data_IF_160249640315
#
_entry.id   IF_160249640315
#
_cell.length_a   1.000
_cell.length_b   1.000
_cell.length_c   1.000
_cell.angle_alpha   90.00
_cell.angle_beta   90.00
_cell.angle_gamma   90.00
#
_symmetry.space_group_name_H-M   'P 1'
#
loop_
_entity.id
_entity.type
_entity.pdbx_description
1 polymer ?
#
# COMPACT_ATOMS: atom_id res chain seq x y z
N UNK A 1 22.55 7.37 -9.58
CA UNK A 1 21.41 6.99 -10.19
C UNK A 1 20.69 7.74 -9.57
N UNK A 2 19.18 8.02 -10.03
CA UNK A 2 18.02 8.39 -8.96
C UNK A 2 17.07 7.49 -9.36
N UNK A 3 16.36 6.96 -8.04
CA UNK A 3 15.50 5.99 -8.11
C UNK A 3 14.27 6.39 -7.07
N UNK A 4 12.96 6.39 -7.53
CA UNK A 4 11.79 7.00 -6.31
C UNK A 4 11.47 5.58 -5.53
N UNK A 5 12.14 4.38 -5.70
CA UNK A 5 11.65 3.38 -4.53
C UNK A 5 10.31 2.72 -4.81
N UNK A 6 9.35 3.06 -5.67
CA UNK A 6 8.30 2.64 -5.60
C UNK A 6 7.58 2.85 -4.48
N UNK A 7 7.22 4.62 -3.80
CA UNK A 7 6.67 5.01 -2.53
C UNK A 7 4.92 4.60 -3.01
N UNK A 8 4.47 3.95 -2.08
CA UNK A 8 2.84 3.13 -1.82
C UNK A 8 1.95 3.90 -1.45
N UNK A 9 1.74 5.04 -1.05
CA UNK A 9 1.04 6.24 -1.25
C UNK A 9 0.44 6.76 -2.23
N UNK A 10 -0.46 7.33 -2.99
CA UNK A 10 -1.25 7.79 -4.11
C UNK A 10 -0.72 9.08 -3.98
N UNK A 11 -0.76 9.65 -2.63
CA UNK A 11 -0.28 10.64 -2.55
C UNK A 11 1.31 11.43 -2.39
N UNK A 12 1.89 10.73 -2.52
CA UNK A 12 3.26 10.39 -2.66
C UNK A 12 3.61 11.01 -4.33
N UNK A 13 2.61 10.89 -5.50
CA UNK A 13 2.79 11.64 -6.62
C UNK A 13 2.05 12.69 -6.96
N UNK A 14 1.38 13.46 -5.96
CA UNK A 14 1.28 15.06 -5.90
C UNK A 14 2.65 15.96 -6.08
N UNK A 15 3.37 16.08 -5.87
CA UNK A 15 4.61 16.54 -5.99
C UNK A 15 5.48 16.23 -7.05
N UNK A 16 4.95 15.22 -7.74
CA UNK A 16 5.92 14.64 -8.79
C UNK A 16 6.93 13.38 -8.91
N UNK A 17 7.33 12.95 -9.52
CA UNK A 17 8.47 12.01 -9.60
C UNK A 17 9.67 11.78 -9.88
N UNK A 18 10.19 11.92 -10.83
CA UNK A 18 11.90 11.85 -11.27
C UNK A 18 12.32 13.27 -10.86
N UNK A 19 11.33 14.67 -11.38
CA UNK A 19 11.37 15.51 -11.58
C UNK A 19 11.11 16.72 -10.06
N UNK A 20 10.39 15.70 -9.09
CA UNK A 20 10.66 15.98 -7.44
C UNK A 20 11.55 15.60 -7.10
N UNK A 21 12.38 14.26 -7.41
CA UNK A 21 13.57 14.04 -7.25
C UNK A 21 14.81 15.05 -7.27
N UNK A 22 14.69 15.01 -8.93
CA UNK A 22 16.25 16.73 -9.10
C UNK A 22 15.58 17.74 -8.13
N UNK A 23 14.41 17.81 -7.85
CA UNK A 23 14.06 19.41 -7.31
C UNK A 23 15.11 19.35 -5.65
N UNK A 24 14.34 18.39 -5.00
CA UNK A 24 15.57 17.92 -3.89
C UNK A 24 17.02 18.11 -3.96
N UNK A 25 17.32 17.76 -4.90
CA UNK A 25 18.86 17.34 -5.41
C UNK A 25 19.73 18.52 -5.65
N UNK A 26 18.67 19.45 -5.90
CA UNK A 26 18.78 20.78 -6.60
C UNK A 26 18.84 21.75 -5.24
N UNK A 27 17.63 21.82 -4.42
CA UNK A 27 17.65 22.72 -2.71
C UNK A 27 18.82 22.32 -2.22
N UNK A 28 19.03 21.48 -1.88
CA UNK A 28 20.05 20.87 -1.04
C UNK A 28 21.53 20.88 -1.86
N UNK A 29 21.61 21.70 -2.82
CA UNK A 29 22.83 22.16 -2.98
C UNK A 29 23.79 21.33 -3.84
N UNK A 30 23.36 20.11 -4.49
CA UNK A 30 23.50 19.63 -5.66
C UNK A 30 23.40 20.57 -7.01
N UNK A 31 24.93 20.52 -8.28
CA UNK A 31 25.01 21.11 -8.93
C UNK A 31 23.88 21.14 -10.23
N UNK A 32 23.03 22.16 -10.77
CA UNK A 32 22.00 21.49 -11.37
C UNK A 32 22.02 20.61 -12.38
N UNK A 33 23.35 20.67 -13.27
CA UNK A 33 23.49 19.31 -14.25
C UNK A 33 24.39 18.16 -13.75
N UNK A 34 24.91 17.92 -12.65
CA UNK A 34 24.78 16.63 -11.92
C UNK A 34 23.61 16.40 -11.16
N UNK A 35 22.66 17.15 -11.20
CA UNK A 35 20.88 17.07 -10.96
C UNK A 35 20.46 16.02 -12.03
N UNK A 36 20.33 16.56 -12.89
CA UNK A 36 19.85 15.93 -14.30
C UNK A 36 20.79 14.43 -14.65
N UNK A 37 22.25 14.87 -14.69
CA UNK A 37 22.91 13.70 -15.25
C UNK A 37 22.82 12.44 -14.03
N UNK A 38 22.22 12.25 -13.50
CA UNK A 38 21.56 11.25 -11.88
C UNK A 38 20.62 11.11 -12.67
N UNK A 39 19.62 11.51 -13.20
CA UNK A 39 18.33 11.20 -13.85
C UNK A 39 18.63 10.38 -14.83
N UNK A 40 19.26 11.02 -15.79
CA UNK A 40 19.95 10.39 -17.40
C UNK A 40 20.78 9.97 -17.84
N UNK A 41 22.38 10.53 -18.25
CA UNK A 41 23.39 9.62 -18.22
C UNK A 41 23.55 8.67 -17.19
N UNK A 42 23.74 9.02 -16.06
CA UNK A 42 24.19 7.92 -15.03
C UNK A 42 23.21 6.77 -15.25
N UNK A 43 22.06 6.50 -15.54
CA UNK A 43 21.10 5.42 -15.19
C UNK A 43 21.26 4.58 -16.73
N UNK A 44 21.68 5.25 -17.56
CA UNK A 44 21.67 4.87 -18.94
C UNK A 44 23.08 3.88 -18.85
N UNK A 45 23.84 4.84 -17.85
CA UNK A 45 25.44 3.89 -18.29
C UNK A 45 25.59 2.64 -17.29
N UNK A 46 24.69 2.89 -16.12
CA UNK A 46 24.28 1.64 -15.41
C UNK A 46 23.66 0.54 -15.97
N UNK A 47 22.73 0.61 -17.33
CA UNK A 47 22.00 -0.05 -17.63
C UNK A 47 22.82 -0.38 -18.83
N UNK A 48 24.25 -0.05 -19.46
CA UNK A 48 24.28 -0.20 -20.85
C UNK A 48 24.08 0.27 -21.52
N UNK A 49 23.09 1.55 -22.04
CA UNK A 49 22.06 1.66 -22.90
C UNK A 49 22.54 2.96 -23.24
N UNK A 50 23.71 3.31 -22.49
CA UNK A 50 24.09 4.83 -23.22
C UNK A 50 24.19 5.00 -24.51
N UNK A 51 24.35 4.19 -25.36
CA UNK A 51 24.33 4.23 -27.06
C UNK A 51 22.29 4.63 -27.40
N UNK A 52 21.79 4.24 -26.75
CA UNK A 52 20.42 5.08 -27.34
C UNK A 52 19.26 5.78 -26.49
N UNK A 53 19.84 5.78 -25.00
CA UNK A 53 19.16 6.58 -24.16
C UNK A 53 20.59 7.62 -22.85
N UNK A 54 19.84 8.31 -22.34
CA UNK A 54 20.41 9.44 -21.66
C UNK A 54 21.16 10.58 -21.88
N UNK A 55 21.26 10.81 -23.02
CA UNK A 55 21.77 11.56 -24.31
C UNK A 55 21.19 12.82 -24.96
N UNK A 56 21.22 13.63 -25.36
CA UNK A 56 20.80 13.98 -26.85
C UNK A 56 22.25 14.11 -27.40
N UNK A 57 22.13 13.52 -28.67
CA UNK A 57 23.71 12.96 -29.47
C UNK A 57 22.78 12.89 -31.12
N UNK A 58 23.62 12.98 -31.95
CA UNK A 58 22.75 11.98 -33.33
C UNK A 58 23.44 10.28 -33.28
N UNK A 59 21.93 9.66 -33.55
CA UNK A 59 22.01 8.45 -33.83
C UNK A 59 21.47 7.91 -32.30
N UNK A 60 20.99 8.32 -31.43
CA UNK A 60 20.27 8.13 -29.94
C UNK A 60 18.62 8.35 -30.11
N UNK A 61 17.83 7.93 -29.25
CA UNK A 61 16.29 8.31 -29.54
C UNK A 61 15.94 9.37 -28.86
N UNK A 62 15.09 10.00 -29.29
CA UNK A 62 14.84 11.75 -29.25
C UNK A 62 13.73 11.08 -27.94
N UNK A 63 14.41 10.92 -26.71
CA UNK A 63 13.68 11.25 -25.76
C UNK A 63 13.58 12.23 -24.95
N UNK A 64 13.37 13.44 -25.25
CA UNK A 64 13.27 14.83 -24.88
C UNK A 64 12.24 15.82 -23.79
N UNK A 65 12.78 15.74 -22.78
CA UNK A 65 12.23 16.88 -22.12
C UNK A 65 12.76 18.68 -22.06
N UNK A 66 11.69 19.24 -22.17
CA UNK A 66 11.65 20.85 -22.62
C UNK A 66 11.83 21.03 -21.18
N UNK A 67 12.32 22.02 -20.69
CA UNK A 67 12.08 22.66 -19.28
C UNK A 67 12.22 24.38 -19.46
N UNK A 68 11.35 24.53 -18.53
CA UNK A 68 11.02 26.47 -18.58
C UNK A 68 12.75 26.92 -17.97
N UNK A 69 13.03 25.85 -17.13
CA UNK A 69 14.43 27.01 -16.29
C UNK A 69 15.10 25.50 -15.88
N UNK A 70 16.54 25.80 -16.17
CA UNK A 70 17.29 25.05 -15.80
C UNK A 70 16.96 24.95 -14.19
N UNK A 71 16.41 25.24 -13.11
CA UNK A 71 15.84 25.10 -11.58
C UNK A 71 14.87 24.68 -11.91
N UNK A 72 13.92 24.40 -12.54
CA UNK A 72 12.32 24.00 -13.11
C UNK A 72 12.28 22.74 -13.32
N UNK A 73 12.50 21.30 -13.16
CA UNK A 73 12.69 19.98 -13.49
C UNK A 73 11.57 19.61 -14.03
N UNK A 74 10.05 20.14 -13.89
CA UNK A 74 9.21 19.47 -14.35
C UNK A 74 8.90 20.05 -15.48
N UNK A 75 8.71 19.08 -16.72
CA UNK A 75 8.65 19.29 -18.19
C UNK A 75 7.16 20.10 -18.58
N UNK A 76 7.46 21.07 -19.11
CA UNK A 76 6.51 21.82 -20.07
C UNK A 76 6.38 20.81 -21.02
N UNK A 77 7.43 20.46 -22.06
CA UNK A 77 6.65 19.79 -23.06
C UNK A 77 7.75 18.94 -23.45
N UNK A 78 7.16 17.38 -23.75
CA UNK A 78 7.85 16.12 -23.85
C UNK A 78 7.65 15.37 -24.98
N UNK A 79 9.07 15.12 -25.50
CA UNK A 79 9.16 14.25 -26.75
C UNK A 79 9.18 12.71 -26.48
N UNK A 80 8.53 11.87 -27.02
CA UNK A 80 9.32 10.58 -26.73
C UNK A 80 9.31 9.60 -28.29
N UNK A 81 10.62 8.72 -28.45
CA UNK A 81 10.46 8.05 -30.22
C UNK A 81 10.52 9.27 -31.17
N UNK A 82 10.61 10.63 -30.78
CA UNK A 82 10.47 11.84 -31.78
C UNK A 82 9.30 12.33 -31.95
N UNK A 83 7.78 11.77 -31.24
CA UNK A 83 6.53 12.24 -31.46
C UNK A 83 6.35 12.98 -30.31
N UNK A 84 5.53 14.05 -30.05
CA UNK A 84 4.93 14.76 -28.81
C UNK A 84 4.12 13.92 -28.52
N UNK A 85 4.32 13.66 -27.04
CA UNK A 85 3.72 13.66 -26.15
C UNK A 85 3.18 14.27 -24.70
N UNK A 86 3.60 15.59 -25.18
CA UNK A 86 3.09 16.86 -24.61
C UNK A 86 3.39 17.57 -24.97
N UNK A 87 2.17 19.04 -25.73
CA UNK A 87 2.42 20.12 -26.54
C UNK A 87 1.73 21.08 -25.76
N UNK A 88 2.34 21.95 -25.36
CA UNK A 88 1.65 23.53 -25.00
C UNK A 88 0.74 23.37 -24.06
N UNK A 89 0.86 22.03 -23.37
CA UNK A 89 0.00 22.07 -22.33
C UNK A 89 -0.99 20.68 -22.17
N UNK A 90 -0.99 20.57 -23.80
CA UNK A 90 -1.80 19.08 -23.85
C UNK A 90 -1.07 18.04 -23.87
N UNK A 91 -1.82 16.79 -23.15
CA UNK A 91 -1.12 15.83 -23.46
C UNK A 91 -1.97 14.44 -24.26
N UNK A 92 -2.01 13.97 -25.43
CA UNK A 92 -2.72 13.33 -25.97
C UNK A 92 -3.41 12.37 -25.10
N UNK A 93 -4.55 11.41 -24.90
CA UNK A 93 -4.72 10.30 -24.36
C UNK A 93 -3.78 9.27 -25.18
N UNK A 94 -2.97 8.86 -23.78
CA UNK A 94 -1.67 7.69 -24.51
C UNK A 94 -1.87 6.60 -24.82
N UNK A 95 -3.27 6.48 -23.70
CA UNK A 95 -3.49 4.73 -23.87
C UNK A 95 -4.48 4.34 -24.35
N UNK A 96 -4.90 3.15 -25.05
CA UNK A 96 -6.72 2.58 -25.14
C UNK A 96 -7.18 1.94 -24.22
N UNK A 97 -8.46 1.94 -23.36
CA UNK A 97 -9.33 2.02 -22.53
C UNK A 97 -8.84 0.58 -22.41
N UNK A 98 -8.08 -0.49 -21.76
CA UNK A 98 -7.74 -1.59 -21.47
C UNK A 98 -8.34 -2.58 -20.91
N UNK A 99 -9.59 -3.57 -21.67
CA UNK A 99 -9.99 -4.80 -20.99
C UNK A 99 -9.26 -5.44 -20.16
N UNK A 100 -9.07 -4.92 -18.53
CA UNK A 100 -8.18 -5.54 -17.61
C UNK A 100 -8.49 -7.48 -17.86
N UNK A 101 -10.35 -7.19 -18.25
CA UNK A 101 -10.70 -8.86 -17.88
C UNK A 101 -10.21 -9.80 -19.42
N UNK A 102 -9.67 -9.39 -20.06
CA UNK A 102 -8.83 -10.24 -21.17
C UNK A 102 -7.80 -10.68 -20.31
N UNK A 103 -6.85 -10.23 -19.54
CA UNK A 103 -5.41 -10.45 -19.06
C UNK A 103 -6.25 -11.39 -17.92
N UNK A 104 -6.97 -11.64 -17.52
CA UNK A 104 -7.63 -12.63 -16.17
C UNK A 104 -7.70 -11.76 -15.13
N UNK A 105 -7.62 -10.06 -15.26
CA UNK A 105 -7.43 -9.17 -14.27
C UNK A 105 -9.49 -8.85 -14.06
N UNK A 106 -9.49 -9.62 -12.71
CA UNK A 106 -11.05 -8.85 -12.64
C UNK A 106 -11.24 -8.70 -11.12
N UNK A 107 -12.46 -8.01 -11.10
CA UNK A 107 -13.01 -7.93 -9.59
C UNK A 107 -12.67 -9.13 -8.45
N UNK A 108 -12.28 -8.95 -7.16
CA UNK A 108 -12.53 -9.92 -5.85
C UNK A 108 -13.73 -10.81 -6.15
N UNK A 109 -13.52 -11.92 -5.98
CA UNK A 109 -14.73 -12.98 -5.81
C UNK A 109 -14.68 -13.74 -5.02
N UNK A 110 -15.12 -13.80 -3.97
CA UNK A 110 -14.69 -14.30 -2.35
C UNK A 110 -16.35 -15.79 -2.89
N UNK A 111 -16.23 -17.45 -2.55
CA UNK A 111 -17.58 -17.58 -2.81
C UNK A 111 -17.86 -17.97 -1.15
N UNK A 112 -17.11 -17.38 -0.07
CA UNK A 112 -17.25 -17.47 1.26
C UNK A 112 -17.60 -16.89 2.10
N UNK A 113 -17.77 -16.28 3.07
CA UNK A 113 -18.00 -15.33 4.47
C UNK A 113 -17.55 -15.57 5.15
N UNK A 114 -17.39 -14.65 6.14
CA UNK A 114 -16.49 -14.23 7.43
C UNK A 114 -17.67 -14.59 8.40
N UNK A 115 -17.42 -16.09 9.49
CA UNK A 115 -18.40 -15.94 10.72
C UNK A 115 -17.56 -15.78 12.03
N UNK A 116 -18.67 -16.12 12.76
CA UNK A 116 -17.82 -15.85 14.46
C UNK A 116 -17.27 -16.49 14.76
N UNK A 117 -17.05 -17.90 14.17
CA UNK A 117 -16.20 -18.37 14.51
C UNK A 117 -14.72 -18.65 13.91
N UNK A 118 -14.77 -17.62 12.72
CA UNK A 118 -13.28 -16.88 12.39
C UNK A 118 -12.32 -16.03 13.15
N UNK A 119 -13.45 -15.27 14.29
CA UNK A 119 -12.98 -14.30 14.63
C UNK A 119 -12.88 -14.70 16.46
N UNK A 120 -12.42 -16.20 16.73
CA UNK A 120 -11.82 -16.18 17.60
C UNK A 120 -10.63 -16.17 18.42
N UNK A 121 -10.01 -15.87 19.11
CA UNK A 121 -8.81 -15.14 19.39
C UNK A 121 -8.05 -15.84 20.73
N UNK A 122 -7.56 -17.28 20.50
CA UNK A 122 -6.98 -17.86 21.67
C UNK A 122 -5.55 -17.89 21.61
N UNK A 123 -4.89 -17.26 21.01
CA UNK A 123 -3.27 -16.96 21.01
C UNK A 123 -2.74 -15.95 22.28
N UNK A 124 -2.10 -16.56 22.99
CA UNK A 124 -1.68 -15.70 24.27
C UNK A 124 -0.52 -14.78 23.86
N UNK A 125 0.10 -14.97 22.45
CA UNK A 125 0.84 -13.62 21.93
C UNK A 125 0.12 -12.58 20.80
N UNK A 126 0.46 -11.69 20.69
CA UNK A 126 0.19 -10.59 20.12
C UNK A 126 1.56 -10.04 19.37
N UNK A 127 1.39 -9.38 18.24
CA UNK A 127 2.17 -7.86 18.03
C UNK A 127 2.02 -7.17 18.24
N UNK A 128 3.28 -6.34 18.43
CA UNK A 128 3.47 -5.10 19.04
C UNK A 128 3.99 -4.24 17.97
N UNK A 129 3.49 -3.12 17.25
CA UNK A 129 4.23 -1.90 16.50
C UNK A 129 4.85 -1.34 17.36
N UNK A 130 6.27 -0.86 17.17
CA UNK A 130 7.56 -0.40 17.27
C UNK A 130 7.37 0.97 16.71
N UNK A 131 7.11 0.99 15.37
CA UNK A 131 7.18 1.97 14.14
C UNK A 131 6.31 1.34 13.22
N UNK A 132 6.07 2.01 12.34
CA UNK A 132 4.90 1.62 11.16
C UNK A 132 5.64 0.36 10.79
N UNK A 133 7.24 -0.34 10.89
CA UNK A 133 7.45 -1.34 10.28
C UNK A 133 8.34 -2.49 10.97
N UNK A 134 8.10 -2.41 12.11
CA UNK A 134 8.79 -3.24 13.52
C UNK A 134 7.66 -3.39 14.19
N UNK A 135 7.51 -5.03 14.01
CA UNK A 135 7.14 -5.77 15.26
C UNK A 135 7.19 -6.31 15.90
N UNK A 136 7.40 -6.64 17.03
CA UNK A 136 8.06 -7.52 18.34
C UNK A 136 6.59 -7.98 18.53
N UNK A 137 7.30 -9.52 19.32
CA UNK A 137 6.35 -10.34 20.12
C UNK A 137 6.02 -9.72 21.23
N UNK A 138 4.59 -9.44 21.66
CA UNK A 138 4.10 -9.21 23.67
C UNK A 138 2.90 -10.43 24.11
N UNK A 139 3.43 -10.37 25.02
CA UNK A 139 2.46 -11.21 25.59
C UNK A 139 0.95 -10.27 26.06
N UNK A 140 -0.25 -10.76 25.06
CA UNK A 140 -1.80 -10.15 25.41
C UNK A 140 -2.25 -10.87 27.02
N UNK A 141 -2.71 -9.34 27.30
CA UNK A 141 -3.17 -9.60 29.03
C UNK A 141 -4.30 -9.15 29.41
N UNK A 142 -4.95 -8.52 27.83
CA UNK A 142 -6.27 -8.86 28.02
C UNK A 142 -7.32 -9.43 27.46
N UNK A 143 -8.61 -9.71 28.14
CA UNK A 143 -9.29 -10.62 27.70
C UNK A 143 -9.65 -10.62 26.09
N UNK A 144 -9.83 -11.17 25.48
CA UNK A 144 -9.73 -11.39 23.97
C UNK A 144 -10.92 -12.12 23.77
N UNK A 145 -11.32 -12.84 24.59
CA UNK A 145 -12.85 -13.74 24.47
C UNK A 145 -14.23 -12.58 23.91
N UNK A 146 -13.68 -11.20 24.40
CA UNK A 146 -15.11 -10.20 23.86
C UNK A 146 -15.02 -9.89 22.27
N UNK A 147 -16.49 -9.80 22.09
CA UNK A 147 -16.58 -8.78 20.98
C UNK A 147 -16.16 -7.73 20.59
N UNK A 148 -16.34 -7.05 21.68
CA UNK A 148 -15.83 -5.45 21.75
C UNK A 148 -14.35 -5.16 22.90
N UNK A 149 -13.39 -4.67 22.03
CA UNK A 149 -12.29 -4.28 22.88
C UNK A 149 -12.45 -2.85 23.33
N UNK A 150 -12.17 -2.56 24.52
CA UNK A 150 -11.93 -1.13 25.34
C UNK A 150 -11.04 -0.31 24.81
N UNK A 151 -11.84 1.45 24.79
CA UNK A 151 -11.02 1.96 24.68
C UNK A 151 -9.54 2.67 25.07
N UNK A 152 -9.26 2.01 26.43
CA UNK A 152 -8.66 2.33 27.65
C UNK A 152 -7.37 1.87 26.94
N UNK A 153 -7.02 0.58 25.75
CA UNK A 153 -5.73 0.55 25.58
C UNK A 153 -5.71 0.85 24.11
N UNK A 154 -4.21 0.34 23.66
CA UNK A 154 -4.16 0.31 22.21
C UNK A 154 -4.13 -1.20 20.99
N UNK A 155 -4.92 -1.93 21.60
CA UNK A 155 -5.06 -3.42 21.05
C UNK A 155 -6.09 -3.21 20.07
N UNK A 156 -5.84 -3.98 18.85
CA UNK A 156 -6.93 -4.51 18.25
C UNK A 156 -7.14 -6.03 17.96
N UNK A 157 -8.05 -6.47 17.70
CA UNK A 157 -8.08 -7.91 16.67
C UNK A 157 -7.17 -7.82 15.13
N UNK A 158 -6.62 -8.63 15.08
CA UNK A 158 -5.82 -8.65 13.54
C UNK A 158 -6.54 -10.17 12.89
N UNK A 159 -6.58 -10.37 12.11
CA UNK A 159 -7.13 -11.60 11.41
C UNK A 159 -6.01 -11.30 10.24
N UNK A 160 -5.77 -12.42 9.87
CA UNK A 160 -5.42 -12.86 7.89
C UNK A 160 -5.86 -14.08 7.51
N UNK A 161 -6.81 -13.53 6.60
CA UNK A 161 -7.25 -14.81 5.89
C UNK A 161 -7.38 -14.94 4.48
N UNK A 162 -7.12 -16.46 4.55
CA UNK A 162 -6.75 -16.52 2.90
C UNK A 162 -7.72 -16.57 1.88
N UNK A 163 -7.07 -15.77 1.09
CA UNK A 163 -8.09 -15.32 -0.14
C UNK A 163 -9.52 -16.57 -0.57
N UNK A 164 -8.87 -18.26 -0.48
CA UNK A 164 -9.67 -18.98 -0.87
C UNK A 164 -10.30 -19.43 -0.15
N UNK A 165 -10.33 -18.97 1.71
CA UNK A 165 -10.61 -19.04 2.87
C UNK A 165 -10.37 -20.72 3.38
N UNK A 166 -9.09 -20.87 3.15
CA UNK A 166 -8.65 -22.58 3.71
C UNK A 166 -8.21 -22.36 5.01
N UNK A 167 -7.98 -21.23 5.30
CA UNK A 167 -6.78 -20.64 6.93
C UNK A 167 -7.29 -19.75 7.08
N UNK A 168 -6.71 -19.56 8.41
CA UNK A 168 -6.45 -17.78 9.03
C UNK A 168 -5.75 -17.77 10.18
N UNK A 169 -5.32 -16.72 10.09
CA UNK A 169 -3.98 -16.56 11.91
C UNK A 169 -4.97 -15.23 12.33
N UNK A 170 -5.17 -15.67 13.41
CA UNK A 170 -5.57 -14.90 14.58
C UNK A 170 -4.86 -14.39 15.53
N UNK A 171 -4.84 -12.96 15.79
CA UNK A 171 -3.68 -12.57 16.76
C UNK A 171 -4.55 -10.93 17.23
N UNK A 172 -3.53 -10.52 17.86
CA UNK A 172 -3.99 -9.24 18.60
C UNK A 172 -2.88 -7.92 18.39
N UNK A 173 -3.05 -6.97 17.31
CA UNK A 173 -2.32 -6.06 17.24
C UNK A 173 -2.04 -4.37 17.93
N UNK A 174 -0.77 -4.67 18.89
CA UNK A 174 -0.98 -3.64 19.69
C UNK A 174 0.06 -2.37 18.81
N UNK A 175 -1.09 -1.29 19.11
CA UNK A 175 -0.27 0.30 18.54
C UNK A 175 -0.73 0.22 17.58
N UNK A 176 -1.77 -0.03 16.83
CA UNK A 176 -2.59 0.06 15.73
C UNK A 176 -3.03 1.08 15.56
N UNK A 177 -4.49 1.42 16.57
CA UNK A 177 -5.25 2.38 16.51
C UNK A 177 -5.99 2.06 18.16
N UNK A 178 -6.24 2.58 18.70
CA UNK A 178 -7.37 3.32 19.92
C UNK A 178 -8.59 3.28 19.47
N UNK A 179 -8.94 3.28 18.32
CA UNK A 179 -10.69 3.44 18.44
C UNK A 179 -10.94 3.11 17.57
N UNK A 180 -10.56 1.94 16.12
CA UNK A 180 -11.15 1.84 14.96
C UNK A 180 -11.96 0.41 15.29
N UNK A 181 -13.03 0.59 14.50
CA UNK A 181 -14.02 -0.11 14.99
C UNK A 181 -13.75 -1.71 14.30
N UNK A 182 -13.85 -1.34 12.77
CA UNK A 182 -13.41 -2.43 12.29
C UNK A 182 -12.84 -1.44 10.20
N UNK A 183 -11.59 -2.81 10.30
CA UNK A 183 -11.36 -2.47 9.29
C UNK A 183 -10.76 -3.67 8.12
N UNK A 184 -11.36 -3.62 6.77
CA UNK A 184 -11.08 -4.58 5.69
C UNK A 184 -10.32 -4.52 4.92
N UNK A 185 -9.04 -5.05 4.18
CA UNK A 185 -8.34 -4.74 3.09
C UNK A 185 -7.76 -6.02 2.44
N UNK A 186 -8.47 -6.13 0.74
CA UNK A 186 -7.92 -6.98 0.27
C UNK A 186 -6.93 -6.34 -0.17
N UNK A 187 -5.92 -5.37 -0.06
CA UNK A 187 -4.73 -4.83 -0.44
C UNK A 187 -3.60 -5.26 0.71
N UNK A 188 -2.64 -6.44 0.20
CA UNK A 188 -1.53 -7.15 1.28
C UNK A 188 -0.38 -7.34 0.38
N UNK A 189 0.64 -7.83 0.86
CA UNK A 189 1.75 -8.12 0.64
C UNK A 189 1.72 -9.53 -0.18
N UNK A 190 0.80 -10.44 0.07
CA UNK A 190 0.52 -11.72 -0.35
C UNK A 190 -0.60 -11.41 -0.78
N UNK A 191 -1.49 -11.40 -1.22
CA UNK A 191 -2.84 -10.86 -2.13
C UNK A 191 -4.10 -11.76 -0.69
N UNK A 192 -3.82 -11.89 0.42
CA UNK A 192 -4.61 -12.12 1.35
C UNK A 192 -5.40 -11.33 1.90
N UNK A 193 -6.74 -11.41 2.99
CA UNK A 193 -6.95 -10.43 3.34
C UNK A 193 -6.79 -9.95 4.78
N UNK A 194 -6.86 -8.82 5.28
CA UNK A 194 -6.40 -8.32 6.78
C UNK A 194 -7.54 -7.94 7.21
N UNK A 195 -8.18 -8.27 8.07
CA UNK A 195 -8.86 -7.69 9.12
C UNK A 195 -8.63 -7.08 10.48
N UNK A 196 -8.39 -5.82 11.15
CA UNK A 196 -8.22 -5.43 11.87
C UNK A 196 -9.06 -4.64 12.64
N UNK A 197 -9.53 -4.52 13.64
CA UNK A 197 -10.66 -4.05 14.72
C UNK A 197 -10.37 -3.95 15.91
N UNK A 198 -11.30 -2.59 17.05
CA UNK A 198 -11.59 -3.21 17.89
C UNK A 198 -12.87 -4.21 18.32
N UNK A 199 -13.82 -3.56 16.82
CA UNK A 199 -15.35 -4.73 17.19
C UNK A 199 -15.46 -5.86 16.21
N UNK A 200 -15.80 -6.67 16.64
CA UNK A 200 -15.79 -7.85 15.90
C UNK A 200 -16.84 -7.82 14.67
N UNK A 201 -18.39 -7.24 14.62
CA UNK A 201 -19.42 -7.24 14.26
C UNK A 201 -18.72 -5.99 12.77
N UNK A 202 -18.26 -5.17 13.49
CA UNK A 202 -18.15 -3.77 11.87
C UNK A 202 -16.60 -4.64 11.35
N UNK A 203 -15.77 -5.64 11.93
CA UNK A 203 -14.59 -6.25 10.97
C UNK A 203 -15.63 -6.61 9.81
N UNK A 204 -16.65 -7.70 10.45
CA UNK A 204 -17.30 -8.48 9.32
C UNK A 204 -18.46 -7.91 8.35
N UNK A 205 -19.06 -6.11 8.82
CA UNK A 205 -19.52 -5.67 8.16
C UNK A 205 -18.53 -4.93 6.96
N UNK A 206 -16.96 -4.65 7.53
CA UNK A 206 -16.36 -3.85 6.46
C UNK A 206 -15.83 -5.37 5.75
N UNK A 207 -15.36 -6.50 5.96
CA UNK A 207 -15.47 -7.62 5.14
C UNK A 207 -16.15 -7.96 4.08
N UNK A 208 -17.65 -7.76 4.37
CA UNK A 208 -18.68 -8.20 3.82
C UNK A 208 -19.02 -7.29 2.42
N UNK A 209 -18.96 -5.48 3.08
CA UNK A 209 -18.69 -4.89 1.99
C UNK A 209 -17.84 -4.72 0.88
N UNK A 210 -16.16 -4.96 1.41
CA UNK A 210 -14.91 -5.10 0.71
C UNK A 210 -15.78 -6.10 -0.22
N UNK A 211 -15.83 -6.98 0.24
CA UNK A 211 -16.01 -8.42 -1.46
C UNK A 211 -17.82 -7.92 -1.92
N UNK A 212 -18.49 -7.27 -1.60
CA UNK A 212 -19.68 -6.71 -2.64
C UNK A 212 -18.74 -5.41 -3.67
N UNK A 213 -18.03 -4.37 -3.11
CA UNK A 213 -16.98 -3.80 -3.95
C UNK A 213 -16.15 -4.75 -4.77
N UNK A 214 -16.17 -5.64 -4.82
CA UNK A 214 -14.84 -6.26 -6.16
C UNK A 214 -13.47 -6.05 -5.07
N UNK A 215 -13.31 -5.93 -4.14
CA UNK A 215 -12.04 -6.19 -3.63
C UNK A 215 -12.12 -4.23 -3.17
N UNK A 216 -11.04 -3.97 -2.25
CA UNK A 216 -10.67 -2.82 -1.84
C UNK A 216 -10.24 -2.70 -0.05
N UNK A 217 -10.65 -1.81 0.57
CA UNK A 217 -10.04 -1.06 1.92
C UNK A 217 -11.62 -0.45 2.24
N UNK A 218 -11.91 -1.09 3.17
CA UNK A 218 -13.36 -0.57 4.09
C UNK A 218 -13.00 -0.42 5.27
N UNK A 219 -13.76 0.77 5.70
CA UNK A 219 -13.65 1.23 7.51
C UNK A 219 -15.48 1.16 7.60
N UNK A 220 -15.54 -0.11 8.79
CA UNK A 220 -17.06 0.24 9.50
C UNK A 220 -16.29 0.88 10.86
N UNK A 221 -17.60 1.93 11.44
CA UNK A 221 -17.64 1.31 12.67
C UNK A 221 -19.60 1.20 12.77
N UNK A 222 -19.46 1.20 14.31
CA UNK A 222 -20.91 0.98 14.89
C UNK A 222 -22.14 0.72 14.22
N UNK A 223 -21.64 -0.20 13.08
CA UNK A 223 -22.84 -0.95 12.46
C UNK A 223 -23.17 0.02 10.91
N UNK A 224 -22.07 1.35 10.79
CA UNK A 224 -22.46 1.75 9.45
C UNK A 224 -20.87 1.55 8.53
N UNK A 225 -21.27 2.20 7.18
CA UNK A 225 -19.59 2.08 6.52
C UNK A 225 -19.54 3.73 6.52
N UNK A 226 -18.23 3.93 7.45
CA UNK A 226 -17.35 4.76 7.34
C UNK A 226 -16.49 5.37 6.05
N UNK A 227 -16.17 4.70 5.19
CA UNK A 227 -15.48 4.99 3.81
C UNK A 227 -14.60 3.82 3.51
N UNK A 228 -14.70 3.19 2.07
CA UNK A 228 -14.21 2.56 1.33
C UNK A 228 -13.78 2.99 -0.38
N UNK A 229 -12.63 2.00 -0.33
CA UNK A 229 -11.86 2.52 -1.37
C UNK A 229 -12.12 1.24 -2.18
N UNK A 230 -12.81 1.45 -3.98
CA UNK A 230 -12.58 -0.21 -4.09
C UNK A 230 -11.45 -0.35 -5.12
N UNK A 231 -11.04 -1.17 -5.06
CA UNK A 231 -9.75 -1.93 -6.12
C UNK A 231 -10.19 -2.81 -7.24
N UNK A 232 -10.93 -2.64 -7.77
CA UNK A 232 -11.70 -3.37 -8.59
C UNK A 232 -10.70 -4.38 -9.69
N UNK A 233 -9.37 -3.98 -9.84
CA UNK A 233 -8.67 -4.94 -10.65
C UNK A 233 -7.84 -5.54 -9.79
N UNK A 234 -8.23 -6.76 -9.42
CA UNK A 234 -7.66 -7.96 -8.67
C UNK A 234 -7.89 -7.72 -7.26
N UNK A 235 -8.46 -6.63 -6.32
CA UNK A 235 -8.63 -6.70 -5.29
C UNK A 235 -7.25 -5.86 -4.51
N UNK A 236 -6.54 -5.16 -5.83
CA UNK A 236 -5.42 -5.05 -5.55
C UNK A 236 -5.20 -3.05 -6.17
N UNK A 237 -5.29 -2.99 -7.68
CA UNK A 237 -5.45 -2.07 -8.13
C UNK A 237 -6.63 -1.28 -8.16
N UNK A 238 -6.80 0.33 -7.93
CA UNK A 238 -7.41 1.44 -8.44
C UNK A 238 -7.75 1.53 -9.83
N UNK A 239 -9.15 1.58 -10.60
CA UNK A 239 -9.66 2.21 -12.00
C UNK A 239 -9.89 3.97 -11.27
N UNK A 240 -9.59 4.53 -10.68
CA UNK A 240 -9.81 5.86 -10.66
C UNK A 240 -8.43 6.61 -11.06
N UNK A 241 -8.96 8.05 -11.57
CA UNK A 241 -7.43 8.91 -12.37
C UNK A 241 -6.72 8.94 -10.65
N UNK A 242 -5.25 9.40 -11.11
CA UNK A 242 -4.44 9.19 -9.76
C UNK A 242 -4.68 10.24 -8.83
N UNK A 243 -5.18 12.02 -9.39
CA UNK A 243 -5.86 12.92 -8.25
C UNK A 243 -6.75 12.74 -7.73
N UNK A 244 -7.61 11.60 -7.92
CA UNK A 244 -9.21 11.15 -7.36
C UNK A 244 -8.41 10.10 -6.25
N UNK A 245 -8.05 9.28 -6.74
CA UNK A 245 -7.41 8.19 -5.81
C UNK A 245 -6.11 9.09 -4.89
N UNK A 246 -5.84 9.82 -4.93
CA UNK A 246 -5.15 10.60 -3.63
C UNK A 246 -6.27 11.28 -2.92
N UNK A 247 -7.07 11.61 -3.15
CA UNK A 247 -7.74 12.39 -2.14
C UNK A 247 -8.87 10.92 -1.40
N UNK A 248 -8.78 9.80 -1.71
CA UNK A 248 -9.75 8.88 -1.29
C UNK A 248 -8.63 8.11 0.06
N UNK A 249 -7.19 8.30 -0.60
CA UNK A 249 -6.63 7.91 0.04
C UNK A 249 -5.90 9.20 1.35
N UNK A 250 -6.10 10.18 1.30
CA UNK A 250 -5.83 11.12 2.08
C UNK A 250 -7.42 11.36 3.57
N UNK A 251 -8.10 11.06 2.97
CA UNK A 251 -9.64 10.47 3.17
C UNK A 251 -9.19 9.36 4.59
N UNK A 252 -8.90 8.57 4.06
CA UNK A 252 -8.68 7.23 4.70
C UNK A 252 -7.49 6.98 5.42
N UNK A 253 -6.72 8.21 5.37
CA UNK A 253 -5.64 8.26 6.34
C UNK A 253 -5.89 9.46 7.30
N UNK A 254 -6.90 10.19 7.02
CA UNK A 254 -7.40 10.99 8.11
C UNK A 254 -8.26 10.61 8.92
N UNK A 255 -9.10 9.52 8.47
CA UNK A 255 -10.29 9.20 9.30
C UNK A 255 -9.56 7.87 10.32
N UNK A 256 -7.96 7.10 9.93
CA UNK A 256 -7.71 6.18 10.91
C UNK A 256 -7.01 7.29 11.82
N UNK A 257 -6.17 8.68 11.20
CA UNK A 257 -5.47 9.14 12.42
C UNK A 257 -6.58 9.32 13.77
N UNK A 258 -8.07 10.35 13.13
CA UNK A 258 -8.67 10.61 13.94
C UNK A 258 -9.06 9.20 15.39
N UNK A 259 -8.97 7.69 14.89
CA UNK A 259 -9.26 7.04 15.30
C UNK A 259 -8.02 6.68 16.18
N UNK A 260 -6.56 7.54 16.45
CA UNK A 260 -5.86 6.92 16.88
C UNK A 260 -4.63 6.14 16.33
N UNK A 261 -4.53 6.24 15.18
CA UNK A 261 -3.72 5.75 14.54
C UNK A 261 -2.26 6.42 14.56
N UNK A 262 -1.14 6.24 14.89
CA UNK A 262 0.08 6.90 14.96
C UNK A 262 1.37 7.67 14.04
N UNK A 263 1.04 6.54 12.96
CA UNK A 263 2.16 6.60 11.94
C UNK A 263 1.78 7.98 10.85
N UNK A 264 1.99 7.63 9.95
CA UNK A 264 2.30 8.39 8.60
C UNK A 264 1.22 7.38 7.31
N UNK A 265 1.94 6.12 7.65
CA UNK A 265 1.28 5.85 6.06
C UNK A 265 0.25 4.57 6.52
N UNK A 266 -0.73 4.53 6.95
CA UNK A 266 -1.63 3.10 7.07
C UNK A 266 -1.46 1.80 6.20
N UNK A 267 -1.71 2.21 4.71
CA UNK A 267 -1.86 1.09 3.40
C UNK A 267 -0.03 0.49 3.67
N UNK A 268 1.42 1.04 4.16
CA UNK A 268 2.62 0.69 4.26
C UNK A 268 2.65 -0.28 5.82
N UNK A 269 1.58 0.37 6.81
CA UNK A 269 1.89 -0.54 7.90
C UNK A 269 1.15 -2.27 7.22
N UNK A 270 -0.13 -2.15 6.62
CA UNK A 270 -0.72 -3.07 6.26
C UNK A 270 0.26 -4.40 5.48
N UNK A 271 0.93 -3.83 4.26
CA UNK A 271 1.48 -4.35 3.77
C UNK A 271 3.15 -4.85 4.63
N UNK A 272 3.49 -4.22 5.99
CA UNK A 272 4.95 -4.53 6.45
C UNK A 272 4.26 -5.71 7.97
N UNK A 273 3.11 -5.98 7.96
CA UNK A 273 2.36 -6.74 9.04
C UNK A 273 3.06 -8.11 7.97
N UNK A 274 2.91 -8.33 6.63
CA UNK A 274 3.61 -9.80 6.10
C UNK A 274 5.25 -10.02 5.55
N UNK A 275 5.63 -8.92 5.76
CA UNK A 275 6.76 -8.15 5.05
C UNK A 275 8.44 -9.32 5.94
N UNK A 276 8.45 -10.51 5.33
CA UNK A 276 9.59 -11.45 5.95
C UNK A 276 10.93 -11.30 5.17
N UNK A 277 10.86 -10.07 4.83
CA UNK A 277 12.30 -9.67 4.78
C UNK A 277 12.34 -8.33 6.18
N UNK A 278 11.52 -8.22 6.48
CA UNK A 278 12.19 -7.06 7.34
C UNK A 278 12.42 -8.19 9.21
N UNK A 279 13.30 -7.71 9.94
CA UNK A 279 13.14 -8.89 11.14
C UNK A 279 12.35 -8.55 12.41
N UNK A 280 12.21 -9.72 13.45
CA UNK A 280 11.38 -10.27 14.21
C UNK A 280 9.65 -11.00 13.50
N UNK A 281 9.25 -10.53 14.08
CA UNK A 281 7.81 -11.11 14.11
C UNK A 281 7.08 -10.67 12.69
N UNK A 282 6.57 -11.68 11.73
CA UNK A 282 5.37 -11.18 10.85
C UNK A 282 4.49 -12.42 10.42
N UNK A 283 3.03 -11.67 10.40
CA UNK A 283 2.11 -12.83 9.80
C UNK A 283 2.02 -13.31 8.57
N UNK A 284 2.09 -14.53 8.41
CA UNK A 284 1.90 -15.41 7.46
C UNK A 284 1.23 -16.41 6.97
N UNK A 285 0.98 -16.73 5.55
CA UNK A 285 -0.01 -17.60 5.67
C UNK A 285 0.31 -19.05 6.59
N UNK A 286 1.64 -19.12 6.92
CA UNK A 286 2.34 -20.39 7.56
C UNK A 286 1.44 -19.97 9.20
N UNK A 287 1.26 -18.91 9.63
CA UNK A 287 1.19 -18.48 11.02
C UNK A 287 1.97 -16.97 11.58
N UNK A 288 2.22 -17.24 12.37
CA UNK A 288 3.24 -15.96 13.15
C UNK A 288 4.59 -16.67 12.96
N UNK A 289 5.72 -15.77 11.90
CA UNK A 289 7.12 -16.05 11.57
C UNK A 289 7.80 -15.30 12.39
N UNK A 290 8.56 -16.06 12.63
CA UNK A 290 9.86 -15.29 13.86
C UNK A 290 11.07 -15.28 12.47
N UNK A 291 11.40 -14.39 11.85
CA UNK A 291 12.76 -14.14 10.49
C UNK A 291 13.72 -14.17 10.84
N UNK A 292 14.05 -13.85 12.02
CA UNK A 292 15.94 -13.96 12.63
C UNK A 292 15.63 -15.41 13.00
N UNK A 293 14.59 -16.49 13.71
CA UNK A 293 14.89 -17.56 14.11
C UNK A 293 14.32 -18.46 12.89
N UNK A 294 13.98 -18.26 11.93
CA UNK A 294 13.18 -18.92 10.84
C UNK A 294 12.26 -20.05 11.12
N UNK A 295 11.35 -19.74 12.48
CA UNK A 295 10.29 -20.77 12.60
C UNK A 295 9.48 -20.20 13.02
N UNK A 296 8.79 -20.95 12.92
CA UNK A 296 6.85 -20.79 12.88
C UNK A 296 6.58 -20.28 14.48
N UNK A 297 6.11 -19.75 14.92
CA UNK A 297 5.86 -19.76 16.44
C UNK A 297 4.51 -19.90 17.10
N UNK A 298 3.49 -19.62 16.07
CA UNK A 298 1.88 -20.01 15.76
C UNK A 298 1.80 -20.58 14.39
N UNK A 299 1.35 -21.71 14.17
CA UNK A 299 0.44 -22.45 12.61
C UNK A 299 -0.81 -21.34 12.83
N UNK A 300 -0.77 -21.12 10.87
CA UNK A 300 -2.23 -20.82 10.95
C UNK A 300 -3.29 -21.87 11.55
N UNK A 301 -4.69 -21.98 11.40
CA UNK A 301 -5.41 -22.35 11.84
C UNK A 301 -6.67 -22.35 10.49
N UNK A 302 -6.81 -23.79 9.96
CA UNK A 302 -7.48 -24.54 8.96
C UNK A 302 -8.60 -23.97 9.24
N UNK A 303 -9.79 -23.73 8.07
CA UNK A 303 -11.18 -23.03 8.39
C UNK A 303 -11.70 -24.55 8.06
#
# INVERSE_FOLDING_TARGET
MLVDDGCSPPSFYENGVIDWLIRIAIEHGVPVIDAYAMATINAARHYGIEHLHGSIATGRIAHINFLRSAHDPTPAQVLAKGEWVKRDGEAPPLWPDLEWGQFGIRPLSLPWEVDWDDLQFSMPMGLRMENAVILKPYSVSIDTSRDRLGHDHDECFLVLLDRNGRWRVNTMLKGFSSALGGLASSYSNTGDLILIGKHKEDMMLAFRRMKEIGGGIVLAEDGEILFELSLPLGGMMSSLEVDELINEEKTFVRLLRERGYPFEDPVYSLLFLQSTHLPYVRVTQRGIYDVMHKTVLFPSIMR
#
